data_IF_393288905193
#
_entry.id   IF_393288905193
#
_cell.length_a   1.000
_cell.length_b   1.000
_cell.length_c   1.000
_cell.angle_alpha   90.00
_cell.angle_beta   90.00
_cell.angle_gamma   90.00
#
_symmetry.space_group_name_H-M   'P 1'
#
loop_
_entity.id
_entity.type
_entity.pdbx_description
1 polymer ?
#
# COMPACT_ATOMS: atom_id res chain seq x y z
N UNK A 1 14.45 6.58 -18.12
CA UNK A 1 15.53 7.03 -17.31
C UNK A 1 15.86 8.56 -17.56
N UNK A 2 15.10 9.18 -18.68
CA UNK A 2 15.77 10.99 -18.50
C UNK A 2 15.42 11.60 -17.64
N UNK A 3 14.25 11.44 -16.98
CA UNK A 3 13.46 11.99 -15.58
C UNK A 3 14.08 11.80 -14.66
N UNK A 4 14.83 10.70 -14.44
CA UNK A 4 15.73 10.86 -12.89
C UNK A 4 17.31 11.32 -13.30
N UNK A 5 17.83 11.70 -14.39
CA UNK A 5 19.06 12.74 -14.82
C UNK A 5 18.54 14.05 -14.81
N UNK A 6 17.39 14.63 -14.81
CA UNK A 6 17.31 15.91 -14.43
C UNK A 6 16.78 16.19 -13.68
N UNK A 7 16.37 14.98 -12.46
CA UNK A 7 15.62 15.85 -11.18
C UNK A 7 16.73 16.40 -10.14
N UNK A 8 16.70 17.63 -9.73
CA UNK A 8 17.45 18.09 -9.11
C UNK A 8 18.22 16.90 -7.65
N UNK A 9 17.05 16.55 -7.23
CA UNK A 9 17.36 15.00 -6.66
C UNK A 9 17.32 14.02 -7.24
N UNK A 10 18.47 13.13 -8.04
CA UNK A 10 18.14 12.06 -8.19
C UNK A 10 17.54 10.39 -8.29
N UNK A 11 18.53 10.61 -6.42
CA UNK A 11 17.78 9.53 -5.33
C UNK A 11 16.32 9.29 -5.47
N UNK A 12 15.57 10.89 -5.01
CA UNK A 12 14.31 10.79 -4.35
C UNK A 12 13.34 10.39 -5.68
N UNK A 13 13.80 11.02 -6.90
CA UNK A 13 13.20 10.21 -8.12
C UNK A 13 13.38 9.49 -8.25
N UNK A 14 14.34 8.46 -8.40
CA UNK A 14 14.68 6.50 -8.39
C UNK A 14 13.76 6.54 -7.71
N UNK A 15 13.59 6.82 -6.13
CA UNK A 15 13.07 5.88 -5.18
C UNK A 15 11.09 6.09 -5.53
N UNK A 16 11.21 7.49 -6.06
CA UNK A 16 9.88 7.59 -5.97
C UNK A 16 9.06 7.01 -6.91
N UNK A 17 9.65 6.99 -8.08
CA UNK A 17 9.29 5.89 -9.44
C UNK A 17 9.28 4.40 -8.95
N UNK A 18 10.08 3.94 -8.33
CA UNK A 18 10.07 2.56 -7.15
C UNK A 18 9.00 2.26 -6.74
N UNK A 19 9.15 3.32 -5.60
CA UNK A 19 7.55 2.97 -4.16
C UNK A 19 6.04 3.12 -5.42
N UNK A 20 6.30 3.44 -6.29
CA UNK A 20 4.78 3.88 -7.51
C UNK A 20 4.60 2.33 -8.00
N UNK A 21 5.64 2.25 -8.54
CA UNK A 21 5.50 0.26 -9.33
C UNK A 21 5.00 -0.32 -8.56
N UNK A 22 6.16 -1.07 -7.30
CA UNK A 22 5.84 -1.40 -6.22
C UNK A 22 3.90 -1.82 -5.34
N UNK A 23 4.06 -0.53 -5.23
CA UNK A 23 2.33 -0.27 -4.87
C UNK A 23 1.45 -0.26 -6.36
N UNK A 24 1.54 -0.28 -7.36
CA UNK A 24 1.08 -0.72 -8.24
C UNK A 24 0.98 -2.30 -8.42
N UNK A 25 1.87 -2.96 -8.55
CA UNK A 25 2.31 -4.53 -8.37
C UNK A 25 1.25 -5.22 -7.15
N UNK A 26 1.21 -4.21 -5.82
CA UNK A 26 0.83 -4.67 -4.78
C UNK A 26 -0.26 -4.81 -5.04
N UNK A 27 -1.00 -3.68 -5.60
CA UNK A 27 -2.71 -3.71 -6.45
C UNK A 27 -2.68 -4.80 -7.21
N UNK A 28 -2.22 -4.45 -8.08
CA UNK A 28 -2.62 -5.44 -9.25
C UNK A 28 -2.73 -7.02 -9.14
N UNK A 29 -1.88 -7.61 -8.22
CA UNK A 29 -1.86 -8.99 -7.99
C UNK A 29 -2.57 -9.40 -6.63
N UNK A 30 -3.26 -8.49 -6.10
CA UNK A 30 -4.64 -8.94 -5.41
C UNK A 30 -5.37 -9.73 -6.50
N UNK A 31 -5.76 -9.25 -7.95
CA UNK A 31 -6.65 -9.09 -8.71
C UNK A 31 -6.34 -10.11 -9.81
N UNK A 32 -4.88 -10.32 -9.81
CA UNK A 32 -4.25 -11.05 -10.80
C UNK A 32 -3.01 -11.71 -10.38
N UNK A 33 -3.45 -12.83 -9.76
CA UNK A 33 -1.89 -13.26 -8.75
C UNK A 33 -0.97 -13.99 -9.88
N UNK A 34 -1.07 -13.93 -10.79
CA UNK A 34 -0.26 -14.50 -11.35
C UNK A 34 0.78 -13.36 -12.22
N UNK A 35 0.81 -11.92 -11.97
CA UNK A 35 0.88 -10.85 -12.97
C UNK A 35 2.42 -10.63 -11.96
N UNK A 36 3.69 -10.52 -13.00
CA UNK A 36 5.20 -10.46 -13.05
C UNK A 36 5.04 -9.04 -13.26
N UNK A 37 6.33 -8.47 -11.92
CA UNK A 37 6.60 -7.18 -11.91
C UNK A 37 7.72 -6.77 -12.58
N UNK A 38 7.00 -5.98 -13.43
CA UNK A 38 7.68 -5.34 -14.91
C UNK A 38 7.91 -3.97 -14.88
N UNK A 39 8.77 -3.51 -14.18
CA UNK A 39 8.53 -2.00 -13.83
C UNK A 39 8.77 -1.40 -14.71
N UNK A 40 9.80 -1.81 -15.82
CA UNK A 40 10.43 -1.10 -17.01
C UNK A 40 8.97 -0.55 -17.96
N UNK A 41 8.40 -1.50 -17.79
CA UNK A 41 7.22 -1.30 -18.72
C UNK A 41 5.82 -0.49 -17.90
N UNK A 42 5.99 -0.05 -17.12
CA UNK A 42 4.96 0.49 -16.06
C UNK A 42 5.32 2.24 -16.27
N UNK A 43 4.34 2.94 -17.08
CA UNK A 43 4.72 4.55 -17.15
C UNK A 43 4.15 4.63 -15.97
N UNK A 44 4.95 5.89 -15.05
CA UNK A 44 4.70 6.57 -13.82
C UNK A 44 3.95 8.44 -14.32
N UNK A 45 2.67 8.70 -14.20
CA UNK A 45 2.78 10.33 -14.40
C UNK A 45 2.33 10.81 -13.12
N UNK A 46 2.90 11.98 -12.80
CA UNK A 46 2.31 12.86 -11.95
C UNK A 46 1.28 13.85 -12.32
N UNK A 47 0.58 14.52 -11.40
CA UNK A 47 0.08 15.67 -11.42
C UNK A 47 0.62 16.53 -10.67
N UNK A 48 1.57 17.47 -11.54
CA UNK A 48 2.42 18.67 -10.87
C UNK A 48 1.77 19.80 -10.32
N UNK A 49 0.41 19.25 -9.44
CA UNK A 49 -0.15 20.84 -8.67
C UNK A 49 -0.11 20.58 -7.45
N UNK A 50 0.03 20.26 -6.65
CA UNK A 50 0.51 19.73 -5.11
C UNK A 50 1.83 19.47 -4.56
N UNK A 51 2.56 20.14 -3.51
CA UNK A 51 3.70 20.24 -3.09
C UNK A 51 4.41 19.09 -1.61
N UNK A 52 3.28 18.49 -1.14
CA UNK A 52 3.86 17.38 -0.36
C UNK A 52 3.35 16.41 -0.56
N UNK A 53 2.18 15.90 -1.40
CA UNK A 53 1.47 15.07 -1.98
C UNK A 53 1.54 15.06 -3.24
N UNK A 54 2.16 14.17 -3.68
CA UNK A 54 1.47 13.64 -5.38
C UNK A 54 0.68 12.80 -6.19
N UNK A 55 -0.29 13.34 -6.43
CA UNK A 55 -1.02 12.39 -7.05
C UNK A 55 -0.44 11.89 -8.58
N UNK A 56 -1.14 10.41 -8.57
CA UNK A 56 -0.40 10.44 -9.85
C UNK A 56 -0.87 8.71 -10.00
N UNK A 57 -0.72 8.33 -12.01
CA UNK A 57 -1.10 7.14 -12.42
C UNK A 57 0.04 6.25 -12.43
N UNK A 58 -0.09 4.99 -12.08
CA UNK A 58 0.63 4.01 -12.55
C UNK A 58 -0.09 3.21 -13.91
N UNK A 59 0.55 3.14 -15.54
CA UNK A 59 -0.13 2.28 -16.30
C UNK A 59 0.51 0.80 -16.61
N UNK A 60 -0.34 0.00 -15.86
CA UNK A 60 0.36 -1.45 -16.10
C UNK A 60 -0.96 -2.23 -17.25
N UNK A 61 0.37 -2.19 -18.31
CA UNK A 61 -0.60 -3.09 -19.48
C UNK A 61 -1.50 -4.11 -19.41
N UNK A 62 -2.53 -4.10 -20.43
CA UNK A 62 -3.45 -5.16 -20.24
C UNK A 62 -3.95 -5.20 -18.78
N UNK A 63 -4.06 -4.88 -17.66
CA UNK A 63 -4.51 -4.42 -16.15
C UNK A 63 -5.22 -3.48 -15.42
N UNK A 64 -5.38 -2.21 -16.46
CA UNK A 64 -5.58 -1.17 -15.96
C UNK A 64 -4.62 0.13 -15.67
N UNK A 65 -5.15 0.98 -14.75
CA UNK A 65 -4.52 2.01 -14.31
C UNK A 65 -4.65 1.97 -12.88
N UNK A 66 -3.40 1.97 -12.04
CA UNK A 66 -3.48 2.11 -10.55
C UNK A 66 -3.16 3.71 -10.46
N UNK A 67 -4.51 4.07 -9.87
CA UNK A 67 -4.17 5.75 -9.14
C UNK A 67 -3.51 5.78 -7.69
N UNK A 68 -2.48 6.96 -7.25
CA UNK A 68 -1.51 6.68 -6.78
C UNK A 68 -1.29 8.30 -5.68
N UNK A 69 -1.32 7.97 -4.09
CA UNK A 69 -0.73 8.56 -3.76
C UNK A 69 0.85 8.59 -3.68
N UNK A 70 1.51 9.56 -3.90
CA UNK A 70 3.07 9.42 -3.04
C UNK A 70 3.61 10.71 -2.43
N UNK A 71 3.81 10.31 -0.90
CA UNK A 71 4.42 11.23 0.20
C UNK A 71 5.79 10.88 0.09
N UNK A 72 6.34 11.91 -0.01
CA UNK A 72 8.29 12.37 -0.38
C UNK A 72 8.03 13.01 1.24
N UNK A 73 9.32 13.02 1.92
CA UNK A 73 9.96 13.71 3.38
C UNK A 73 11.14 13.39 3.05
N UNK A 74 11.78 13.92 4.20
CA UNK A 74 13.52 13.65 4.41
C UNK A 74 13.87 12.49 4.52
N UNK A 75 13.12 11.98 5.62
CA UNK A 75 13.16 10.78 5.94
C UNK A 75 12.80 9.38 5.61
N UNK A 76 12.11 9.19 4.37
CA UNK A 76 11.18 8.36 3.74
C UNK A 76 10.15 8.65 2.38
N UNK A 77 10.04 7.80 1.55
CA UNK A 77 8.77 8.05 0.25
C UNK A 77 8.36 6.79 0.70
N UNK A 78 6.72 7.67 0.71
CA UNK A 78 5.83 5.86 1.01
C UNK A 78 4.94 6.55 0.18
N UNK A 79 3.92 5.12 -0.84
CA UNK A 79 3.41 5.45 -2.11
C UNK A 79 2.49 4.43 -1.47
N UNK A 80 0.69 4.94 -1.66
CA UNK A 80 -0.22 4.12 -1.25
C UNK A 80 -1.37 4.17 -2.98
N UNK A 81 -1.89 3.02 -3.22
CA UNK A 81 -2.99 3.19 -4.36
C UNK A 81 -4.06 2.23 -4.66
N UNK A 82 -4.89 2.55 -5.23
CA UNK A 82 -5.90 1.74 -5.56
C UNK A 82 -6.14 1.63 -7.17
N UNK A 83 -6.97 0.49 -7.82
CA UNK A 83 -7.47 0.45 -9.05
C UNK A 83 -8.99 1.25 -9.15
N UNK A 84 -9.36 2.10 -8.44
CA UNK A 84 -10.30 2.56 -8.45
C UNK A 84 -10.40 4.10 -7.98
N UNK A 85 -10.36 5.64 -8.99
CA UNK A 85 -9.95 6.40 -8.55
C UNK A 85 -10.49 6.95 -7.37
N UNK A 86 -12.28 6.70 -7.23
CA UNK A 86 -13.05 7.71 -6.47
C UNK A 86 -12.50 6.52 -4.44
N UNK A 87 -11.85 5.61 -4.69
CA UNK A 87 -11.57 4.87 -3.52
C UNK A 87 -10.37 5.63 -3.13
N UNK A 88 -9.29 6.53 -4.11
CA UNK A 88 -7.71 6.76 -3.69
C UNK A 88 -7.73 7.98 -1.84
N UNK A 89 -8.79 8.89 -1.98
CA UNK A 89 -8.93 9.78 -1.11
C UNK A 89 -9.50 8.81 0.44
N UNK A 90 -9.87 7.78 0.30
CA UNK A 90 -10.50 6.77 1.08
C UNK A 90 -9.61 6.55 1.92
N UNK A 91 -8.19 6.04 1.32
CA UNK A 91 -7.13 5.04 2.15
C UNK A 91 -6.73 5.78 3.41
N UNK A 92 -6.87 4.93 4.21
CA UNK A 92 -6.25 5.18 5.47
C UNK A 92 -4.76 4.52 5.68
N UNK A 93 -3.60 5.46 6.26
CA UNK A 93 -2.41 4.91 5.81
C UNK A 93 -1.22 5.84 6.85
N UNK A 94 -0.43 4.78 7.34
CA UNK A 94 0.73 6.00 7.69
C UNK A 94 1.86 5.02 7.92
N UNK A 95 2.75 5.97 8.47
CA UNK A 95 4.34 5.09 8.65
C UNK A 95 4.77 5.07 10.03
N UNK A 96 5.44 4.63 10.65
CA UNK A 96 5.28 4.25 11.84
C UNK A 96 7.06 3.68 11.82
N UNK A 97 7.75 4.61 13.49
CA UNK A 97 9.40 4.03 13.01
C UNK A 97 9.29 2.65 14.09
N UNK A 98 10.37 2.00 13.31
CA UNK A 98 10.52 0.62 14.41
C UNK A 98 11.30 0.99 15.36
N UNK A 99 10.28 0.12 16.57
CA UNK A 99 11.04 0.79 17.63
C UNK A 99 12.66 0.19 18.14
N UNK A 100 13.38 0.70 18.43
CA UNK A 100 14.87 -0.01 18.67
C UNK A 100 15.29 -0.94 18.91
N UNK A 101 16.38 -2.17 18.66
CA UNK A 101 16.01 -3.83 19.18
C UNK A 101 15.70 -4.56 18.40
N UNK A 102 15.18 -5.84 18.58
CA UNK A 102 14.81 -6.53 18.09
C UNK A 102 13.30 -6.88 17.97
N UNK A 103 12.46 -5.93 17.61
CA UNK A 103 11.63 -5.55 16.87
C UNK A 103 11.23 -6.83 15.76
N UNK A 104 10.25 -7.23 15.79
CA UNK A 104 10.66 -8.00 14.13
C UNK A 104 9.17 -6.80 13.38
N UNK A 105 9.60 -6.45 12.57
CA UNK A 105 8.92 -5.51 11.12
C UNK A 105 7.80 -5.80 11.52
N UNK A 106 7.91 -7.39 10.67
CA UNK A 106 6.21 -7.71 10.45
C UNK A 106 5.20 -7.65 11.33
N UNK A 107 5.91 -8.14 12.71
CA UNK A 107 4.50 -8.21 13.69
C UNK A 107 4.20 -6.52 14.69
N UNK A 108 5.27 -6.04 14.05
CA UNK A 108 5.00 -4.68 14.40
C UNK A 108 4.36 -3.77 13.15
N UNK A 109 4.24 -3.63 12.50
CA UNK A 109 3.54 -3.03 11.04
C UNK A 109 1.49 -4.21 11.55
N UNK A 110 1.64 -4.84 11.84
CA UNK A 110 0.14 -5.48 12.03
C UNK A 110 -0.36 -4.84 13.75
N UNK A 111 0.37 -4.80 14.55
CA UNK A 111 0.18 -4.08 15.69
C UNK A 111 -0.24 -2.55 15.31
N UNK A 112 0.42 -1.81 14.70
CA UNK A 112 0.12 -0.65 14.38
C UNK A 112 -1.06 -0.59 13.69
N UNK A 113 -0.73 -1.49 13.15
CA UNK A 113 -2.74 -1.38 11.84
C UNK A 113 -3.84 -1.86 12.84
N UNK A 114 -3.62 -2.59 13.78
CA UNK A 114 -4.84 -3.38 14.49
C UNK A 114 -4.97 -2.16 15.42
N UNK A 115 -4.11 -1.22 16.14
CA UNK A 115 -4.45 -0.10 16.40
C UNK A 115 -4.87 0.28 15.96
N UNK A 116 -4.63 1.03 15.06
CA UNK A 116 -5.46 2.13 14.12
C UNK A 116 -7.01 1.63 13.77
N UNK A 117 -6.54 0.33 13.14
CA UNK A 117 -8.60 -0.15 13.23
C UNK A 117 -9.30 -0.48 14.47
N UNK A 118 -8.63 -0.46 15.49
CA UNK A 118 -9.01 -0.52 16.95
C UNK A 118 -10.02 0.86 17.27
N UNK A 119 -8.95 1.87 17.09
CA UNK A 119 -9.53 3.31 17.45
C UNK A 119 -10.55 3.69 16.57
N UNK A 120 -11.02 3.24 15.27
CA UNK A 120 -11.71 3.75 14.28
C UNK A 120 -12.94 3.05 14.19
N UNK A 121 -12.66 2.08 14.79
CA UNK A 121 -13.70 0.59 14.84
C UNK A 121 -14.35 0.84 16.04
N UNK A 122 -13.73 1.70 16.99
CA UNK A 122 -14.42 1.99 18.86
C UNK A 122 -14.38 0.39 19.19
N UNK A 123 -13.36 -0.68 18.60
CA UNK A 123 -13.06 -1.96 19.21
C UNK A 123 -11.94 -2.30 19.89
N UNK A 124 -11.96 -3.15 20.63
CA UNK A 124 -10.79 -3.64 21.52
C UNK A 124 -9.78 -4.07 20.77
N UNK A 125 -8.62 -4.56 20.91
CA UNK A 125 -7.37 -4.54 20.00
C UNK A 125 -7.58 -5.96 20.25
N UNK A 126 -8.37 -6.63 21.16
CA UNK A 126 -7.79 -8.37 21.07
C UNK A 126 -9.01 -8.92 19.86
N UNK A 127 -9.81 -8.30 19.75
CA UNK A 127 -11.23 -8.23 18.65
C UNK A 127 -10.61 -8.57 17.37
N UNK A 128 -9.03 -7.99 16.84
CA UNK A 128 -8.94 -7.65 15.96
C UNK A 128 -7.51 -8.43 15.31
N UNK A 129 -7.48 -9.53 14.42
CA UNK A 129 -6.57 -10.07 13.76
C UNK A 129 -6.37 -10.06 12.57
N UNK A 130 -4.58 -9.96 12.53
CA UNK A 130 -4.33 -10.00 10.69
C UNK A 130 -3.53 -10.73 10.77
N UNK A 131 -3.95 -11.85 9.85
CA UNK A 131 -3.70 -12.81 9.66
C UNK A 131 -2.64 -13.12 8.16
N UNK A 132 -1.94 -13.66 7.66
CA UNK A 132 -1.25 -14.39 6.53
C UNK A 132 -1.18 -16.14 6.38
N UNK A 133 -2.15 -16.48 5.79
CA UNK A 133 -2.08 -17.54 4.77
C UNK A 133 -0.74 -17.82 4.01
N UNK A 134 -0.46 -19.32 3.53
CA UNK A 134 -0.13 -19.96 2.89
C UNK A 134 -0.80 -20.69 1.89
N UNK A 135 -1.38 -20.55 0.42
CA UNK A 135 -1.85 -21.43 -0.28
C UNK A 135 -0.85 -22.00 -1.32
N UNK A 136 -0.56 -23.21 -1.72
CA UNK A 136 0.22 -23.96 -2.37
C UNK A 136 1.80 -23.36 -1.95
N UNK A 137 2.36 -23.08 -1.14
CA UNK A 137 3.33 -22.78 -0.39
C UNK A 137 3.76 -21.23 -0.36
N UNK A 138 2.85 -20.60 -1.52
CA UNK A 138 2.91 -19.07 -1.80
C UNK A 138 2.47 -18.41 -0.28
N UNK A 139 2.73 -16.98 0.01
CA UNK A 139 2.09 -16.08 1.06
C UNK A 139 1.41 -15.53 0.53
N UNK A 140 0.49 -15.72 0.85
CA UNK A 140 -1.71 -14.80 0.32
C UNK A 140 -1.09 -13.39 1.17
N UNK A 141 -1.92 -12.52 0.66
CA UNK A 141 -1.95 -10.82 1.29
C UNK A 141 -2.44 -11.32 2.18
N UNK A 142 -2.51 -10.11 3.27
CA UNK A 142 -2.83 -10.54 4.98
C UNK A 142 -4.14 -10.04 4.74
N UNK A 143 -5.23 -10.71 6.29
CA UNK A 143 -6.36 -10.42 5.56
C UNK A 143 -6.85 -10.03 7.31
N UNK A 144 -7.81 -8.95 7.18
CA UNK A 144 -8.27 -8.83 8.73
C UNK A 144 -9.29 -9.47 8.82
N UNK A 145 -9.88 -10.10 10.23
CA UNK A 145 -10.68 -10.94 11.06
C UNK A 145 -11.08 -9.66 12.55
N UNK A 146 -12.58 -9.55 12.81
CA UNK A 146 -12.92 -8.99 13.75
C UNK A 146 -13.77 -9.93 14.24
N UNK A 147 -13.24 -10.24 15.86
CA UNK A 147 -14.23 -11.45 16.04
C UNK A 147 -14.26 -12.44 15.73
N UNK A 148 -13.05 -12.78 15.17
CA UNK A 148 -12.88 -14.41 14.43
C UNK A 148 -13.68 -14.18 12.87
N UNK A 149 -13.84 -13.44 12.61
CA UNK A 149 -14.82 -13.08 11.09
C UNK A 149 -13.87 -12.70 10.42
N UNK A 150 -13.58 -13.42 8.95
CA UNK A 150 -13.26 -12.33 8.01
C UNK A 150 -13.73 -11.48 7.69
N UNK A 151 -13.17 -9.95 7.16
CA UNK A 151 -13.85 -8.88 7.09
C UNK A 151 -13.65 -8.66 5.33
N UNK A 152 -14.53 -7.76 5.31
CA UNK A 152 -13.83 -7.02 3.70
C UNK A 152 -12.83 -6.01 3.44
N UNK A 153 -12.22 -5.66 4.73
CA UNK A 153 -10.96 -4.57 4.42
C UNK A 153 -10.07 -4.83 3.97
N UNK A 154 -9.84 -4.53 2.53
CA UNK A 154 -8.42 -4.39 2.29
C UNK A 154 -7.58 -3.92 2.59
N UNK A 155 -6.28 -4.32 3.16
CA UNK A 155 -4.66 -3.93 3.43
C UNK A 155 -3.72 -4.73 2.81
N UNK A 156 -2.69 -3.16 3.17
CA UNK A 156 -1.38 -3.45 2.52
C UNK A 156 -0.56 -3.38 4.05
N UNK A 157 0.78 -3.83 3.59
CA UNK A 157 1.65 -3.43 4.74
C UNK A 157 3.18 -3.77 3.93
N UNK A 158 3.92 -2.81 4.64
CA UNK A 158 5.53 -2.69 3.98
C UNK A 158 6.33 -2.65 5.13
N UNK A 159 7.61 -2.42 5.16
CA UNK A 159 8.60 -1.97 6.23
C UNK A 159 9.87 -2.07 5.09
N UNK A 160 10.35 -1.27 5.31
CA UNK A 160 11.88 -0.90 5.04
C UNK A 160 12.47 -0.22 6.00
N UNK A 161 14.17 -0.41 6.52
CA UNK A 161 15.07 0.17 7.36
C UNK A 161 14.59 0.20 8.84
N UNK A 162 13.94 1.77 9.15
CA UNK A 162 13.61 2.08 10.67
C UNK A 162 12.32 2.06 10.54
N UNK A 163 11.73 2.11 9.16
CA UNK A 163 9.97 2.46 9.14
C UNK A 163 9.42 1.20 9.05
N UNK A 164 7.99 1.28 9.52
CA UNK A 164 6.72 0.69 8.87
C UNK A 164 5.50 0.92 8.32
N UNK A 165 4.72 0.31 7.67
CA UNK A 165 3.96 1.13 7.09
C UNK A 165 2.73 0.34 6.13
N UNK A 166 1.44 0.76 6.70
CA UNK A 166 0.05 0.33 6.66
C UNK A 166 -0.62 0.89 5.59
N UNK A 167 -1.56 0.63 4.69
CA UNK A 167 -3.23 1.01 4.41
C UNK A 167 -3.72 0.72 4.39
N UNK A 168 -5.32 1.41 4.62
CA UNK A 168 -6.11 0.32 4.34
C UNK A 168 -6.79 0.82 3.81
N UNK A 169 -7.91 -0.02 2.93
CA UNK A 169 -9.14 0.72 2.35
C UNK A 169 -10.52 -0.18 2.33
N UNK A 170 -11.75 0.68 2.53
CA UNK A 170 -12.90 -0.65 2.56
C UNK A 170 -13.53 -0.60 1.21
N UNK A 171 -13.15 -2.11 1.06
CA UNK A 171 -14.34 -2.43 -0.48
C UNK A 171 -15.28 -2.05 -0.29
N UNK A 172 -15.87 -1.24 -1.34
CA UNK A 172 -17.75 -1.23 -1.32
C UNK A 172 -17.79 -2.23 -2.31
N UNK A 173 -18.50 -3.16 -1.82
CA UNK A 173 -19.34 -4.20 -2.45
C UNK A 173 -20.17 -3.26 -3.78
N UNK A 174 -19.40 -3.57 -5.18
CA UNK A 174 -20.34 -3.05 -5.86
C UNK A 174 -21.72 -4.20 -5.64
N UNK A 175 -22.69 -3.51 -5.55
CA UNK A 175 -23.84 -4.36 -5.32
C UNK A 175 -23.63 -5.87 -6.21
N UNK A 176 -23.57 -6.76 -5.81
CA UNK A 176 -24.13 -8.42 -6.16
C UNK A 176 -25.85 -8.37 -6.11
N UNK A 177 -26.29 -7.23 -6.69
CA UNK A 177 -27.64 -8.16 -7.15
C UNK A 177 -27.54 -9.44 -7.78
N UNK A 178 -28.30 -10.02 -7.01
CA UNK A 178 -28.51 -11.38 -7.73
C UNK A 178 -28.44 -11.53 -9.03
#
# INVERSE_FOLDING_TARGET
>A
MEFVKNAGNSDEALWSFWACKETAYKVIKKTFPDVAFLPRRWPVTFDKSKSKKSDGLVKVPDKGDIYIHLFSNPDYIHCVGVDELSALDKIICDVENLPAGKTDPSLFSRLCLAQSLAKSFSLNLHQIKIKRTRTKGELQPPRVYIDGRKTDIDISLSHDGCFVAYAVTFLNKKNSIL
#
